data_IF_711530282980
#
_entry.id   IF_711530282980
#
_cell.length_a   1.000
_cell.length_b   1.000
_cell.length_c   1.000
_cell.angle_alpha   90.00
_cell.angle_beta   90.00
_cell.angle_gamma   90.00
#
_symmetry.space_group_name_H-M   'P 1'
#
loop_
_entity.id
_entity.type
_entity.pdbx_description
1 polymer ?
#
# COMPACT_ATOMS: atom_id res chain seq x y z
N UNK A 1 57.69 -16.86 -6.10
CA UNK A 1 56.45 -16.68 -6.63
C UNK A 1 55.21 -17.65 -5.89
N UNK A 2 54.41 -16.43 -4.65
CA UNK A 2 53.71 -17.42 -4.14
C UNK A 2 52.76 -17.77 -5.11
N UNK A 3 52.41 -19.40 -5.41
CA UNK A 3 51.67 -19.71 -6.53
C UNK A 3 50.02 -18.71 -6.71
N UNK A 4 49.78 -18.90 -8.14
CA UNK A 4 48.32 -18.57 -8.02
C UNK A 4 47.19 -19.27 -7.91
N UNK A 5 47.39 -20.43 -7.49
CA UNK A 5 46.37 -21.13 -6.94
C UNK A 5 45.85 -20.99 -5.48
N UNK A 6 46.89 -20.41 -4.55
CA UNK A 6 46.01 -19.59 -3.49
C UNK A 6 45.00 -18.45 -3.62
N UNK A 7 45.16 -17.65 -4.24
CA UNK A 7 45.11 -16.99 -4.70
C UNK A 7 43.30 -16.87 -5.30
N UNK A 8 43.21 -18.19 -6.16
CA UNK A 8 42.43 -18.33 -6.56
C UNK A 8 40.75 -19.27 -5.81
N UNK A 9 41.86 -20.35 -4.63
CA UNK A 9 41.05 -20.62 -3.81
C UNK A 9 40.17 -19.93 -2.90
N UNK A 10 41.07 -18.68 -2.11
CA UNK A 10 40.34 -17.86 -1.85
C UNK A 10 39.32 -16.63 -2.02
N UNK A 11 39.25 -16.51 -4.05
CA UNK A 11 38.31 -16.20 -4.44
C UNK A 11 36.86 -16.70 -4.40
N UNK A 12 37.07 -18.20 -4.30
CA UNK A 12 35.92 -19.43 -4.68
C UNK A 12 34.82 -19.39 -3.50
N UNK A 13 36.02 -19.21 -2.16
CA UNK A 13 34.95 -19.12 -0.92
C UNK A 13 34.04 -17.84 -0.67
N UNK A 14 34.57 -16.65 -1.46
CA UNK A 14 33.26 -15.38 -1.10
C UNK A 14 32.07 -15.10 -1.99
N UNK A 15 32.19 -16.20 -2.84
CA UNK A 15 31.24 -16.36 -3.92
C UNK A 15 29.91 -17.74 -3.98
N UNK A 16 30.13 -18.35 -2.87
CA UNK A 16 28.96 -18.72 -2.73
C UNK A 16 28.19 -18.46 -1.50
N UNK A 17 27.02 -18.21 -1.51
CA UNK A 17 26.16 -18.53 -0.67
C UNK A 17 25.75 -19.43 0.11
N UNK A 18 25.84 -19.31 1.56
CA UNK A 18 25.61 -20.62 2.14
C UNK A 18 24.16 -20.57 2.03
N UNK A 19 23.55 -21.95 2.07
CA UNK A 19 22.45 -22.02 2.33
C UNK A 19 21.71 -21.88 3.71
N UNK A 20 20.76 -20.97 3.88
CA UNK A 20 20.44 -21.27 5.47
C UNK A 20 20.24 -22.20 6.34
N UNK A 21 20.94 -22.46 6.90
CA UNK A 21 20.26 -23.86 7.99
C UNK A 21 19.12 -23.58 8.83
N UNK A 22 18.03 -23.72 7.60
CA UNK A 22 16.29 -24.07 8.76
C UNK A 22 16.76 -25.55 9.62
N UNK A 23 17.43 -25.76 10.67
CA UNK A 23 16.83 -26.37 11.74
C UNK A 23 16.74 -26.05 13.00
N UNK A 24 15.11 -26.56 12.99
CA UNK A 24 14.68 -27.09 14.40
C UNK A 24 14.41 -26.31 15.41
N UNK A 25 13.20 -26.26 15.14
CA UNK A 25 12.68 -25.74 17.29
C UNK A 25 11.17 -25.21 17.45
N UNK A 26 10.05 -25.97 17.67
CA UNK A 26 9.64 -26.91 18.09
C UNK A 26 8.10 -27.34 17.81
N UNK A 27 7.85 -28.57 17.73
CA UNK A 27 6.25 -28.92 17.69
C UNK A 27 5.87 -28.93 19.33
N UNK A 28 4.79 -27.99 19.08
CA UNK A 28 3.91 -27.55 20.46
C UNK A 28 2.72 -26.87 20.10
N UNK A 29 1.70 -27.48 19.60
CA UNK A 29 0.62 -28.16 20.37
C UNK A 29 -0.11 -29.30 19.98
N UNK A 30 0.16 -30.55 20.91
CA UNK A 30 -0.71 -31.23 20.62
C UNK A 30 -2.05 -31.34 21.71
N UNK A 31 -3.22 -31.77 21.13
CA UNK A 31 -4.49 -32.03 21.85
C UNK A 31 -4.51 -32.36 23.12
N UNK A 32 -4.66 -31.57 24.41
CA UNK A 32 -5.70 -32.61 25.63
C UNK A 32 -6.83 -32.49 25.86
N UNK A 33 -7.34 -33.34 25.48
CA UNK A 33 -8.98 -33.79 25.93
C UNK A 33 -8.70 -34.24 27.63
N UNK A 34 -9.56 -33.73 28.16
CA UNK A 34 -9.79 -34.63 29.39
C UNK A 34 -9.90 -33.82 31.15
N UNK A 35 -11.23 -33.27 31.44
CA UNK A 35 -11.81 -33.20 32.44
C UNK A 35 -11.33 -32.93 33.37
N UNK A 36 -12.72 -32.52 34.46
CA UNK A 36 -12.44 -32.14 35.74
C UNK A 36 -12.24 -30.85 36.12
N UNK A 37 -13.85 -30.18 36.73
CA UNK A 37 -14.65 -29.91 38.22
C UNK A 37 -13.95 -28.37 38.66
N UNK A 38 -15.09 -27.50 38.47
CA UNK A 38 -15.03 -26.91 39.15
C UNK A 38 -15.77 -25.25 38.68
N UNK A 39 -17.46 -25.51 38.58
CA UNK A 39 -17.95 -23.96 38.32
C UNK A 39 -17.87 -22.75 39.62
N UNK A 40 -17.30 -22.04 38.64
CA UNK A 40 -17.31 -20.68 39.75
C UNK A 40 -18.77 -20.01 40.07
N UNK A 41 -18.39 -19.57 41.20
CA UNK A 41 -19.88 -19.20 41.81
C UNK A 41 -20.86 -18.04 40.92
N UNK A 42 -22.16 -18.31 40.41
CA UNK A 42 -23.42 -17.42 39.93
C UNK A 42 -23.34 -16.25 41.08
N UNK A 43 -23.43 -15.44 40.40
CA UNK A 43 -23.69 -13.86 41.12
C UNK A 43 -25.18 -14.09 41.09
N UNK A 44 -25.95 -14.22 41.62
CA UNK A 44 -27.31 -13.71 41.78
C UNK A 44 -27.50 -12.16 41.39
N UNK A 45 -27.78 -11.74 40.97
CA UNK A 45 -28.45 -10.22 40.33
C UNK A 45 -29.60 -10.38 40.66
N UNK A 46 -29.92 -9.65 41.81
CA UNK A 46 -31.19 -9.30 42.72
C UNK A 46 -31.88 -8.05 42.25
N UNK A 47 -33.20 -8.37 41.57
CA UNK A 47 -33.53 -7.19 40.74
C UNK A 47 -34.30 -6.11 41.88
N UNK A 48 -33.01 -5.74 42.23
CA UNK A 48 -33.30 -3.99 42.80
C UNK A 48 -32.67 -3.11 42.39
N UNK A 49 -31.47 -3.34 41.50
CA UNK A 49 -30.10 -2.33 40.94
C UNK A 49 -30.97 -1.91 39.67
N UNK A 50 -32.13 -1.76 39.23
CA UNK A 50 -32.99 -1.27 38.13
C UNK A 50 -33.92 -0.08 38.19
N UNK A 51 -33.41 0.75 38.96
CA UNK A 51 -34.23 1.76 39.14
C UNK A 51 -34.47 3.42 39.56
N UNK A 52 -32.93 3.57 39.93
CA UNK A 52 -32.16 5.07 39.62
C UNK A 52 -31.65 5.22 38.59
N UNK A 53 -31.99 5.57 37.21
CA UNK A 53 -31.53 6.16 36.50
C UNK A 53 -32.06 6.88 35.31
N UNK A 54 -33.27 7.57 35.60
CA UNK A 54 -34.51 8.55 35.49
C UNK A 54 -34.28 10.16 35.60
N UNK A 55 -32.99 10.84 35.38
CA UNK A 55 -32.70 12.19 35.55
C UNK A 55 -32.58 12.16 33.96
N UNK A 56 -33.68 13.23 32.90
CA UNK A 56 -33.50 14.03 31.76
C UNK A 56 -31.81 14.90 31.76
N UNK A 57 -31.11 14.88 30.64
CA UNK A 57 -29.84 15.70 30.56
C UNK A 57 -29.94 16.93 30.61
N UNK A 58 -29.70 17.68 31.71
CA UNK A 58 -29.29 19.29 31.27
C UNK A 58 -29.65 19.83 30.19
N UNK A 59 -30.27 20.75 29.19
CA UNK A 59 -29.82 21.43 28.22
C UNK A 59 -28.53 22.01 28.29
N UNK A 60 -27.88 22.73 27.53
CA UNK A 60 -26.26 23.61 27.86
C UNK A 60 -27.03 24.75 26.95
N UNK A 61 -26.85 25.67 28.14
CA UNK A 61 -27.10 27.25 28.20
C UNK A 61 -25.99 27.99 27.34
N UNK A 62 -25.85 28.67 26.01
CA UNK A 62 -25.28 29.50 25.32
C UNK A 62 -24.74 30.27 27.01
N UNK A 63 -23.45 31.14 27.04
CA UNK A 63 -23.34 31.93 27.67
C UNK A 63 -22.04 32.05 27.36
N UNK A 64 -22.05 33.22 26.15
CA UNK A 64 -20.99 34.69 25.94
C UNK A 64 -19.89 34.94 26.99
N UNK A 65 -18.73 34.87 26.47
CA UNK A 65 -17.95 35.77 27.53
C UNK A 65 -16.53 35.68 27.17
N UNK A 66 -15.61 36.32 26.10
CA UNK A 66 -14.99 37.11 25.94
C UNK A 66 -13.94 37.52 27.03
N UNK A 67 -13.17 38.18 26.69
CA UNK A 67 -11.19 37.85 27.40
C UNK A 67 -10.75 37.59 27.91
N UNK A 68 -9.15 36.86 27.79
CA UNK A 68 -8.16 37.44 26.88
C UNK A 68 -6.89 37.18 27.21
N UNK A 69 -5.72 37.27 26.44
CA UNK A 69 -4.37 37.45 26.68
C UNK A 69 -3.76 35.67 27.14
N UNK A 70 -3.37 35.64 26.32
CA UNK A 70 -2.09 35.18 25.89
C UNK A 70 -1.31 34.28 24.43
N UNK A 71 -1.15 35.35 23.52
CA UNK A 71 0.22 34.73 22.84
C UNK A 71 1.01 33.42 22.70
N UNK A 72 0.81 32.47 21.88
CA UNK A 72 1.43 31.93 20.54
C UNK A 72 1.25 31.24 19.95
N UNK A 73 1.51 31.65 18.64
CA UNK A 73 2.44 31.09 16.98
C UNK A 73 1.67 29.61 16.66
N UNK A 74 0.39 30.05 16.02
CA UNK A 74 0.65 28.99 14.76
C UNK A 74 -0.69 29.00 14.05
N UNK A 75 -1.58 29.90 13.10
CA UNK A 75 -3.25 29.83 12.54
C UNK A 75 -3.03 30.39 10.98
N UNK A 76 -2.59 29.60 10.35
CA UNK A 76 -3.03 29.98 8.79
C UNK A 76 -3.74 28.37 8.05
N UNK A 77 -4.42 28.39 8.61
CA UNK A 77 -5.55 27.71 8.23
C UNK A 77 -7.20 28.06 8.26
N UNK A 78 -7.01 28.90 6.47
CA UNK A 78 -8.30 29.27 5.81
C UNK A 78 -9.70 28.20 5.83
N UNK A 79 -10.49 28.39 6.71
CA UNK A 79 -11.63 27.73 6.38
C UNK A 79 -11.95 27.69 5.07
N UNK A 80 -11.97 26.91 4.18
CA UNK A 80 -12.95 27.26 2.84
C UNK A 80 -13.66 26.17 2.89
N UNK A 81 -15.15 26.66 3.14
CA UNK A 81 -16.47 25.89 3.16
C UNK A 81 -16.63 25.08 2.00
N UNK A 82 -16.53 23.84 2.00
CA UNK A 82 -16.08 22.77 1.06
C UNK A 82 -18.04 22.44 1.15
N UNK A 83 -18.75 23.28 0.39
CA UNK A 83 -20.08 22.30 -0.24
C UNK A 83 -20.13 21.29 -0.84
N UNK A 84 -20.84 20.53 -0.49
CA UNK A 84 -20.59 19.15 -1.69
C UNK A 84 -20.97 19.29 -2.89
N UNK A 85 -20.24 18.82 -4.01
CA UNK A 85 -20.53 19.22 -5.89
C UNK A 85 -21.93 18.34 -5.54
N UNK A 86 -22.87 19.31 -6.38
CA UNK A 86 -24.13 18.64 -7.26
C UNK A 86 -23.94 17.85 -8.18
N UNK A 87 -23.70 16.04 -7.93
CA UNK A 87 -23.92 15.25 -8.70
C UNK A 87 -24.44 15.18 -10.13
N UNK A 88 -25.17 15.91 -10.32
CA UNK A 88 -26.14 16.37 -11.69
C UNK A 88 -25.47 16.96 -12.88
N UNK A 89 -24.58 18.03 -12.52
CA UNK A 89 -23.91 18.85 -13.88
C UNK A 89 -23.48 18.07 -14.41
N UNK A 90 -23.94 18.45 -15.53
CA UNK A 90 -23.28 17.61 -17.13
C UNK A 90 -21.64 18.26 -16.89
N UNK A 91 -20.80 18.01 -17.27
CA UNK A 91 -19.18 17.51 -17.19
C UNK A 91 -18.55 18.61 -18.20
N UNK A 92 -18.06 19.64 -17.90
CA UNK A 92 -17.54 20.29 -18.91
C UNK A 92 -16.69 19.58 -19.74
N UNK A 93 -16.82 19.86 -21.34
CA UNK A 93 -15.81 19.29 -22.52
C UNK A 93 -14.76 19.34 -22.00
N UNK A 94 -13.88 18.45 -21.87
CA UNK A 94 -12.56 17.92 -21.95
C UNK A 94 -11.90 18.75 -22.90
N UNK A 95 -11.41 20.13 -22.60
CA UNK A 95 -10.48 20.79 -23.78
C UNK A 95 -9.21 20.13 -23.48
N UNK A 96 -8.94 19.45 -24.33
CA UNK A 96 -7.86 18.43 -24.68
C UNK A 96 -6.76 19.64 -24.63
N UNK A 97 -5.70 19.27 -23.52
CA UNK A 97 -4.55 20.54 -22.98
C UNK A 97 -3.69 20.22 -24.52
N UNK A 98 -2.89 20.99 -25.02
CA UNK A 98 -1.99 21.03 -26.04
C UNK A 98 -1.00 19.55 -25.79
N UNK A 99 -0.66 19.13 -26.80
CA UNK A 99 0.33 17.85 -26.54
C UNK A 99 1.58 18.35 -26.36
N UNK A 100 2.23 18.42 -25.78
CA UNK A 100 3.41 18.91 -26.00
C UNK A 100 4.07 18.38 -26.94
N UNK A 101 4.98 19.30 -28.02
CA UNK A 101 5.17 18.77 -29.29
C UNK A 101 6.27 18.14 -29.14
N UNK A 102 6.50 16.24 -29.88
CA UNK A 102 6.98 15.80 -29.67
C UNK A 102 7.98 16.25 -29.87
N UNK A 103 9.56 15.78 -29.11
CA UNK A 103 11.00 16.49 -29.69
C UNK A 103 11.41 15.29 -30.84
N UNK A 104 11.71 15.88 -31.54
CA UNK A 104 11.95 15.38 -33.11
C UNK A 104 13.20 14.66 -32.93
N UNK A 105 13.42 13.66 -32.97
CA UNK A 105 14.57 12.80 -32.43
C UNK A 105 16.09 13.53 -33.45
N UNK A 106 17.01 14.05 -32.98
CA UNK A 106 17.79 14.64 -34.29
C UNK A 106 18.54 13.24 -34.52
N UNK A 107 18.57 13.05 -35.39
CA UNK A 107 18.74 12.28 -36.45
C UNK A 107 20.30 12.38 -36.61
N UNK A 108 21.13 12.35 -36.07
CA UNK A 108 22.49 11.81 -36.30
C UNK A 108 22.70 10.59 -36.95
N UNK A 109 23.08 11.40 -38.64
CA UNK A 109 23.30 10.72 -39.70
C UNK A 109 24.80 10.36 -39.32
N UNK A 110 25.25 8.86 -39.44
CA UNK A 110 27.09 8.88 -39.41
C UNK A 110 27.54 9.62 -40.76
N UNK A 111 26.92 10.17 -41.56
CA UNK A 111 26.96 10.04 -42.84
C UNK A 111 28.16 11.27 -43.25
N UNK A 112 28.06 12.21 -42.18
CA UNK A 112 28.63 13.76 -42.14
C UNK A 112 29.55 13.63 -41.84
N UNK A 113 29.98 12.34 -41.75
CA UNK A 113 31.70 12.25 -41.55
C UNK A 113 32.64 11.43 -42.19
N UNK A 114 32.00 11.32 -43.82
CA UNK A 114 32.72 10.90 -44.50
C UNK A 114 33.86 11.60 -45.31
N UNK A 115 35.31 10.71 -45.17
CA UNK A 115 36.59 11.60 -45.06
C UNK A 115 36.16 12.39 -46.76
N UNK A 116 36.96 13.46 -46.92
CA UNK A 116 37.24 13.77 -48.20
C UNK A 116 38.05 13.00 -48.91
N UNK A 117 37.48 12.04 -50.00
CA UNK A 117 38.22 11.15 -51.03
C UNK A 117 39.34 12.29 -51.58
N UNK A 118 40.64 11.30 -51.35
CA UNK A 118 41.75 12.02 -51.45
C UNK A 118 42.15 12.11 -53.37
N UNK A 119 41.28 13.16 -53.63
CA UNK A 119 41.45 13.80 -55.19
C UNK A 119 43.03 12.90 -55.27
N UNK A 120 43.07 11.88 -56.34
CA UNK A 120 43.88 11.17 -57.13
C UNK A 120 44.59 11.96 -57.82
N UNK A 121 45.83 12.37 -56.99
CA UNK A 121 46.73 13.71 -58.34
C UNK A 121 47.06 12.83 -59.57
N UNK A 122 45.98 13.39 -60.72
CA UNK A 122 46.43 13.34 -61.91
C UNK A 122 47.70 12.72 -62.25
N UNK A 123 48.83 11.94 -63.27
CA UNK A 123 49.64 11.69 -63.48
C UNK A 123 50.47 12.91 -64.08
N UNK A 124 51.52 13.75 -63.36
CA UNK A 124 52.71 14.78 -63.88
C UNK A 124 52.60 14.42 -65.50
N UNK A 125 51.87 15.07 -66.06
CA UNK A 125 52.45 15.87 -67.52
C UNK A 125 54.01 15.78 -67.62
N UNK A 126 54.69 15.37 -68.62
CA UNK A 126 55.53 15.19 -68.90
C UNK A 126 56.62 16.60 -69.59
N UNK A 127 56.91 17.47 -68.89
CA UNK A 127 57.33 18.77 -69.18
C UNK A 127 58.17 18.64 -70.96
N UNK A 128 57.74 19.72 -71.49
CA UNK A 128 58.34 19.64 -72.55
C UNK A 128 59.73 19.97 -72.70
N UNK A 129 60.58 19.14 -73.39
CA UNK A 129 62.46 19.29 -73.42
C UNK A 129 62.32 20.60 -75.09
N UNK A 130 62.39 21.23 -74.29
CA UNK A 130 62.65 22.63 -75.34
C UNK A 130 63.28 23.52 -74.66
N UNK A 131 64.53 23.75 -74.22
CA UNK A 131 65.58 25.35 -74.55
C UNK A 131 66.83 25.01 -74.58
N UNK A 132 66.85 25.15 -75.61
CA UNK A 132 67.98 25.78 -76.01
C UNK A 132 69.59 25.66 -75.67
N UNK A 133 70.57 24.93 -76.50
CA UNK A 133 71.58 24.98 -76.67
C UNK A 133 72.23 26.75 -77.00
N UNK A 134 72.06 27.51 -75.00
CA UNK A 134 73.06 28.44 -75.42
C UNK A 134 74.49 28.12 -75.29
N UNK A 135 75.09 28.67 -76.39
CA UNK A 135 76.65 29.05 -76.17
C UNK A 135 77.13 29.44 -74.94
N UNK A 136 78.09 29.10 -74.18
CA UNK A 136 78.65 29.56 -73.46
C UNK A 136 79.62 30.87 -73.69
N UNK A 137 79.59 31.88 -73.95
CA UNK A 137 80.31 32.96 -73.48
C UNK A 137 81.03 32.98 -72.04
N UNK A 138 82.28 32.88 -72.00
CA UNK A 138 82.98 32.92 -71.05
C UNK A 138 83.38 34.37 -70.30
N UNK A 139 82.37 34.51 -69.50
CA UNK A 139 82.24 36.00 -69.70
C UNK A 139 83.02 35.87 -67.82
N UNK A 140 84.22 36.61 -68.49
CA UNK A 140 85.19 36.64 -66.93
C UNK A 140 84.34 37.66 -65.84
N UNK A 141 84.02 37.32 -64.93
CA UNK A 141 83.23 36.99 -63.72
C UNK A 141 85.14 38.30 -62.95
N UNK A 142 84.29 39.04 -62.39
CA UNK A 142 85.56 39.77 -61.44
C UNK A 142 85.24 39.33 -60.29
N UNK A 143 86.78 38.74 -59.52
CA UNK A 143 87.04 37.92 -58.90
C UNK A 143 86.70 37.93 -57.42
N UNK A 144 85.87 39.32 -57.14
CA UNK A 144 85.23 40.15 -55.89
C UNK A 144 83.81 39.26 -55.70
N UNK A 145 83.13 39.14 -56.93
CA UNK A 145 81.31 38.60 -56.58
C UNK A 145 81.21 37.48 -56.39
N UNK A 146 82.41 36.44 -56.64
CA UNK A 146 82.73 34.61 -56.40
C UNK A 146 82.38 34.62 -54.91
N UNK A 147 83.41 35.41 -54.32
CA UNK A 147 83.64 35.56 -52.99
C UNK A 147 81.92 35.33 -52.00
N UNK A 148 81.71 36.44 -52.50
CA UNK A 148 80.69 36.78 -51.80
C UNK A 148 79.08 35.88 -52.55
N UNK A 149 79.01 35.43 -53.21
CA UNK A 149 78.22 34.53 -53.30
C UNK A 149 78.52 33.17 -52.71
N UNK A 150 79.61 32.76 -52.67
CA UNK A 150 79.94 31.41 -51.92
C UNK A 150 79.14 31.73 -50.60
N UNK A 151 79.77 32.80 -49.86
CA UNK A 151 79.31 32.55 -48.46
C UNK A 151 77.87 33.10 -48.30
N UNK A 152 77.30 33.58 -49.00
CA UNK A 152 75.68 33.36 -48.73
C UNK A 152 75.30 31.98 -49.22
N UNK A 153 75.45 31.51 -49.56
CA UNK A 153 75.40 30.23 -50.47
C UNK A 153 75.25 29.57 -48.78
N UNK A 154 76.93 29.81 -47.90
CA UNK A 154 76.92 28.97 -47.08
C UNK A 154 75.74 29.26 -46.03
N UNK A 155 76.00 30.51 -45.93
CA UNK A 155 74.92 30.52 -44.88
C UNK A 155 73.23 29.91 -44.88
N UNK A 156 73.18 30.11 -46.14
CA UNK A 156 71.69 29.23 -46.50
C UNK A 156 71.82 28.05 -46.34
N UNK A 157 72.70 26.75 -46.79
CA UNK A 157 73.08 25.71 -46.32
C UNK A 157 73.18 25.37 -45.03
N UNK A 158 73.66 26.16 -43.99
CA UNK A 158 73.52 26.14 -42.30
C UNK A 158 72.26 26.50 -41.98
N UNK A 159 71.13 27.52 -42.65
CA UNK A 159 69.83 27.74 -42.56
C UNK A 159 68.99 26.59 -42.98
N UNK A 160 69.30 25.84 -43.87
CA UNK A 160 68.40 24.96 -44.22
C UNK A 160 68.30 23.46 -43.87
N UNK A 161 69.90 23.53 -42.92
CA UNK A 161 70.57 22.52 -42.29
C UNK A 161 69.60 22.49 -40.96
N UNK A 162 69.74 23.60 -40.34
CA UNK A 162 68.45 24.44 -39.02
C UNK A 162 67.26 23.27 -39.04
N UNK A 163 66.77 24.28 -40.46
CA UNK A 163 65.42 23.83 -40.64
C UNK A 163 65.21 21.93 -41.28
N UNK A 164 66.18 21.46 -41.39
CA UNK A 164 66.12 19.92 -41.83
C UNK A 164 66.38 19.51 -40.17
N UNK A 165 67.13 19.99 -39.26
CA UNK A 165 66.82 19.49 -38.12
C UNK A 165 65.94 19.46 -37.44
N UNK A 166 64.53 20.36 -37.59
CA UNK A 166 63.76 20.86 -36.89
C UNK A 166 62.53 20.09 -37.20
N UNK A 167 62.52 20.23 -38.69
CA UNK A 167 61.37 19.39 -39.75
C UNK A 167 61.27 17.83 -39.33
N UNK A 168 63.00 17.35 -38.63
CA UNK A 168 63.03 15.84 -38.36
C UNK A 168 62.21 15.52 -36.77
N UNK A 169 62.63 16.57 -36.33
CA UNK A 169 62.30 16.45 -35.12
C UNK A 169 60.46 16.62 -34.60
N UNK A 170 60.12 17.43 -35.87
CA UNK A 170 58.98 17.78 -35.74
C UNK A 170 57.96 16.50 -36.17
N UNK A 171 58.50 16.01 -37.54
CA UNK A 171 58.11 14.08 -37.46
C UNK A 171 57.95 13.19 -36.20
N UNK A 172 59.23 13.43 -35.40
CA UNK A 172 59.02 12.34 -34.07
C UNK A 172 58.32 12.66 -33.38
N UNK A 173 57.85 14.16 -33.74
CA UNK A 173 56.58 14.36 -32.23
C UNK A 173 55.19 14.66 -33.02
N UNK A 174 55.22 14.39 -33.91
CA UNK A 174 54.13 13.69 -35.01
C UNK A 174 53.70 12.47 -35.03
N UNK A 175 54.95 11.92 -35.12
CA UNK A 175 54.46 10.11 -34.71
C UNK A 175 54.28 9.62 -33.58
N UNK A 176 54.85 10.16 -32.55
CA UNK A 176 54.15 10.17 -30.95
C UNK A 176 52.62 10.22 -31.20
N UNK A 177 52.29 11.62 -31.47
CA UNK A 177 50.96 11.85 -31.35
C UNK A 177 49.83 10.90 -32.06
N UNK A 178 50.46 10.48 -32.93
CA UNK A 178 49.55 9.62 -34.16
C UNK A 178 49.66 8.41 -33.38
N UNK A 179 50.94 7.77 -32.59
CA UNK A 179 50.31 6.59 -31.80
C UNK A 179 49.61 6.61 -30.53
N UNK A 180 49.91 8.04 -30.07
CA UNK A 180 48.88 8.26 -28.46
C UNK A 180 47.53 8.53 -29.37
N UNK A 181 47.40 9.10 -30.31
CA UNK A 181 45.73 9.03 -30.47
C UNK A 181 45.06 7.83 -30.80
N UNK A 182 46.03 6.94 -31.92
CA UNK A 182 45.71 5.63 -31.76
C UNK A 182 45.52 4.99 -30.46
N UNK A 183 45.95 4.96 -29.84
CA UNK A 183 45.57 4.40 -28.08
C UNK A 183 44.71 4.40 -27.68
N UNK A 184 44.48 6.18 -27.86
CA UNK A 184 42.92 6.87 -27.28
C UNK A 184 41.65 6.28 -27.84
N UNK A 185 41.80 5.90 -29.18
CA UNK A 185 41.06 5.68 -29.96
C UNK A 185 40.45 4.43 -29.62
N UNK A 186 41.61 2.99 -29.11
CA UNK A 186 41.32 1.62 -28.83
C UNK A 186 40.47 2.23 -27.53
N UNK A 187 40.89 3.05 -26.52
CA UNK A 187 40.53 2.78 -25.38
C UNK A 187 38.57 3.26 -25.62
N UNK A 188 38.46 4.21 -26.44
CA UNK A 188 36.99 4.96 -26.55
C UNK A 188 36.43 3.97 -27.75
N UNK A 189 36.62 3.08 -28.19
CA UNK A 189 35.91 1.70 -28.84
C UNK A 189 35.97 0.83 -27.71
N UNK A 190 36.60 0.72 -27.32
CA UNK A 190 36.84 -0.61 -26.11
C UNK A 190 35.41 0.46 -25.05
N UNK A 191 35.58 1.32 -24.12
CA UNK A 191 34.33 2.04 -23.57
C UNK A 191 33.14 2.25 -24.26
N UNK A 192 33.26 2.35 -25.83
CA UNK A 192 31.84 2.01 -26.23
C UNK A 192 31.09 0.54 -26.59
N UNK A 193 32.23 -0.36 -26.90
CA UNK A 193 31.55 -1.76 -27.26
C UNK A 193 31.51 -2.23 -25.09
N UNK A 194 31.91 -1.61 -24.13
CA UNK A 194 31.01 -2.07 -22.66
C UNK A 194 30.17 -1.27 -22.44
N UNK A 195 29.81 -0.21 -23.06
CA UNK A 195 28.54 0.98 -22.68
C UNK A 195 27.43 0.17 -23.57
N UNK A 196 27.90 -0.37 -24.86
CA UNK A 196 26.69 -1.24 -25.49
C UNK A 196 26.35 -2.81 -24.85
N UNK A 197 27.16 -3.49 -24.46
CA UNK A 197 26.59 -4.65 -23.45
C UNK A 197 25.64 -4.06 -22.07
N UNK A 198 26.67 -2.91 -21.26
CA UNK A 198 25.59 -3.21 -20.64
C UNK A 198 24.01 -2.08 -20.49
N UNK A 199 23.95 -1.60 -21.66
CA UNK A 199 22.98 -1.14 -22.32
C UNK A 199 22.04 -2.45 -22.60
N UNK A 200 22.26 -3.44 -22.66
CA UNK A 200 21.99 -4.59 -23.20
C UNK A 200 21.17 -5.39 -22.00
N UNK A 201 21.95 -5.32 -20.96
CA UNK A 201 21.97 -6.42 -19.45
C UNK A 201 20.87 -5.13 -19.03
N UNK A 202 21.05 -4.00 -19.02
CA UNK A 202 20.11 -3.18 -18.31
C UNK A 202 18.38 -3.39 -18.48
N UNK A 203 18.47 -3.41 -20.41
CA UNK A 203 17.05 -3.20 -21.39
C UNK A 203 16.81 -4.91 -20.57
N UNK A 204 17.64 -6.10 -20.64
CA UNK A 204 16.69 -7.14 -20.36
C UNK A 204 16.21 -7.46 -18.35
N UNK A 205 17.39 -6.54 -18.07
CA UNK A 205 16.89 -6.44 -16.38
C UNK A 205 15.32 -5.44 -16.01
N UNK A 206 15.17 -4.20 -17.23
CA UNK A 206 14.04 -3.55 -17.22
C UNK A 206 12.38 -4.64 -17.78
N UNK A 207 13.05 -5.27 -18.75
CA UNK A 207 12.04 -6.26 -19.14
C UNK A 207 11.81 -7.69 -18.37
N UNK A 208 12.55 -7.80 -17.89
CA UNK A 208 12.17 -8.77 -16.66
C UNK A 208 11.93 -8.31 -15.09
N UNK A 209 12.48 -7.14 -15.12
CA UNK A 209 11.74 -6.75 -13.92
C UNK A 209 9.36 -6.23 -14.12
N UNK A 210 9.67 -5.85 -15.19
CA UNK A 210 8.10 -5.80 -15.95
C UNK A 210 7.01 -6.63 -16.43
N UNK A 211 8.06 -7.99 -16.64
CA UNK A 211 7.33 -9.31 -16.28
C UNK A 211 6.77 -9.38 -15.27
N UNK A 212 7.80 -9.68 -13.94
CA UNK A 212 7.21 -9.94 -12.47
C UNK A 212 6.45 -8.90 -12.05
N UNK A 213 6.51 -7.76 -12.53
CA UNK A 213 5.74 -6.61 -11.63
C UNK A 213 4.39 -7.02 -12.36
N UNK A 214 4.08 -7.39 -13.76
CA UNK A 214 2.57 -7.92 -14.36
C UNK A 214 2.43 -9.15 -13.80
N UNK A 215 3.12 -9.85 -13.29
CA UNK A 215 2.77 -11.73 -12.21
C UNK A 215 2.13 -11.12 -10.90
N UNK A 216 2.90 -10.27 -10.86
CA UNK A 216 2.66 -9.85 -8.90
C UNK A 216 0.83 -8.78 -8.93
N UNK A 217 0.84 -8.51 -10.09
CA UNK A 217 -0.40 -7.49 -10.21
C UNK A 217 -1.50 -8.40 -10.51
N UNK A 218 -1.23 -9.52 -11.65
CA UNK A 218 -2.60 -10.53 -11.78
C UNK A 218 -2.83 -11.18 -10.64
N UNK A 219 -1.73 -11.81 -9.97
CA UNK A 219 -2.07 -12.43 -8.68
C UNK A 219 -2.05 -12.07 -7.86
N UNK A 220 -1.96 -10.85 -7.61
CA UNK A 220 -2.59 -9.70 -6.12
C UNK A 220 -4.69 -9.73 -7.20
N UNK A 221 -4.46 -9.62 -8.38
CA UNK A 221 -5.99 -9.16 -8.36
C UNK A 221 -7.10 -10.53 -8.32
N UNK A 222 -6.22 -11.65 -8.60
CA UNK A 222 -7.18 -12.88 -8.74
C UNK A 222 -7.11 -12.81 -7.03
N UNK A 223 -6.09 -12.83 -6.39
CA UNK A 223 -6.40 -13.24 -4.29
C UNK A 223 -7.55 -11.87 -4.12
N UNK A 224 -7.55 -10.81 -4.85
CA UNK A 224 -8.19 -9.90 -4.21
C UNK A 224 -10.19 -10.20 -4.44
N UNK A 225 -10.12 -10.86 -5.89
CA UNK A 225 -11.66 -11.52 -6.01
C UNK A 225 -11.73 -12.10 -5.77
N UNK A 226 -11.02 -13.48 -5.27
CA UNK A 226 -11.08 -14.86 -4.33
C UNK A 226 -11.68 -14.38 -2.85
N UNK A 227 -11.12 -13.42 -2.57
CA UNK A 227 -11.56 -12.59 -1.54
C UNK A 227 -12.84 -11.82 -0.80
N UNK A 228 -12.63 -11.25 -2.30
CA UNK A 228 -14.30 -10.74 -2.31
C UNK A 228 -15.70 -11.52 -2.10
N UNK A 229 -15.16 -12.61 -3.25
CA UNK A 229 -15.75 -13.55 -3.19
C UNK A 229 -16.57 -14.07 -1.96
N UNK A 230 -15.39 -15.01 -1.03
CA UNK A 230 -15.40 -15.18 0.33
C UNK A 230 -16.45 -14.86 1.48
N UNK A 231 -16.10 -13.30 1.41
CA UNK A 231 -16.88 -12.10 2.06
C UNK A 231 -18.02 -12.06 1.65
N UNK A 232 -18.60 -12.25 0.60
CA UNK A 232 -20.06 -12.56 -0.22
C UNK A 232 -20.54 -13.57 0.62
N UNK A 233 -19.79 -14.51 0.24
CA UNK A 233 -20.91 -15.84 0.50
C UNK A 233 -21.14 -15.98 2.05
N UNK A 234 -20.12 -15.37 3.07
CA UNK A 234 -19.84 -15.44 4.64
C UNK A 234 -20.93 -14.58 4.64
N UNK A 235 -21.08 -12.98 3.86
CA UNK A 235 -22.42 -12.39 4.78
C UNK A 235 -23.59 -12.79 3.98
N UNK A 236 -23.72 -13.23 3.13
CA UNK A 236 -25.23 -14.04 2.73
C UNK A 236 -25.20 -15.53 3.84
N UNK A 237 -24.23 -15.87 4.13
CA UNK A 237 -24.52 -17.13 5.49
C UNK A 237 -25.01 -16.67 7.06
N UNK A 238 -24.26 -15.43 7.32
CA UNK A 238 -24.62 -14.41 8.20
C UNK A 238 -26.34 -14.15 8.24
N UNK A 239 -26.76 -13.50 7.15
CA UNK A 239 -27.46 -13.15 6.98
C UNK A 239 -28.68 -13.94 7.14
N UNK A 240 -28.30 -15.24 6.59
CA UNK A 240 -29.77 -16.48 6.21
C UNK A 240 -29.72 -16.93 7.94
N UNK A 241 -28.71 -17.00 9.18
CA UNK A 241 -28.71 -17.49 9.82
C UNK A 241 -29.13 -16.44 10.76
N UNK A 242 -29.39 -14.91 10.81
CA UNK A 242 -30.18 -14.00 11.29
C UNK A 242 -31.46 -13.92 10.95
N UNK A 243 -31.86 -14.38 9.53
CA UNK A 243 -33.37 -14.58 9.64
C UNK A 243 -34.00 -15.97 9.98
N UNK A 244 -33.22 -16.84 10.23
CA UNK A 244 -33.47 -18.23 11.10
C UNK A 244 -33.99 -18.20 12.45
N UNK A 245 -33.03 -16.90 13.56
CA UNK A 245 -33.06 -16.79 14.53
C UNK A 245 -33.93 -15.60 14.77
N UNK A 246 -34.33 -14.67 14.26
CA UNK A 246 -35.08 -13.61 14.05
C UNK A 246 -36.60 -14.65 13.92
N UNK A 247 -36.81 -15.59 13.23
CA UNK A 247 -38.09 -16.59 13.38
C UNK A 247 -38.17 -17.12 14.42
N UNK A 248 -37.08 -17.89 15.08
CA UNK A 248 -37.65 -18.61 16.65
C UNK A 248 -37.33 -17.52 17.69
N UNK A 249 -37.22 -16.04 17.36
CA UNK A 249 -37.55 -15.32 18.59
C UNK A 249 -39.34 -14.97 18.28
N UNK A 250 -39.25 -14.70 17.28
CA UNK A 250 -40.67 -14.30 17.12
C UNK A 250 -41.69 -15.29 17.05
N UNK A 251 -41.16 -16.51 17.07
CA UNK A 251 -42.11 -17.96 17.70
C UNK A 251 -42.03 -17.74 19.11
N UNK A 252 -40.85 -17.87 19.90
CA UNK A 252 -40.93 -17.81 21.22
C UNK A 252 -41.55 -16.73 21.89
N UNK A 253 -42.08 -15.56 21.46
CA UNK A 253 -43.07 -14.31 21.32
C UNK A 253 -43.81 -14.62 21.63
N UNK A 254 -44.31 -15.20 20.25
CA UNK A 254 -45.96 -15.72 20.17
C UNK A 254 -46.40 -16.35 21.40
N UNK A 255 -45.17 -17.96 21.45
CA UNK A 255 -45.87 -18.65 22.73
C UNK A 255 -45.85 -17.67 24.11
N UNK A 256 -44.66 -17.05 24.54
CA UNK A 256 -44.92 -16.28 25.73
C UNK A 256 -46.10 -14.90 25.58
N UNK A 257 -46.98 -14.59 24.47
CA UNK A 257 -47.63 -13.73 24.49
C UNK A 257 -49.36 -14.64 25.14
N UNK A 258 -49.28 -15.91 23.90
CA UNK A 258 -50.69 -16.98 24.55
C UNK A 258 -50.44 -17.25 25.53
N UNK A 259 -49.43 -17.77 26.59
CA UNK A 259 -48.98 -17.98 27.88
C UNK A 259 -49.50 -16.50 29.34
N UNK A 260 -49.41 -15.64 28.63
CA UNK A 260 -49.55 -14.68 29.48
C UNK A 260 -51.49 -14.40 29.51
N UNK A 261 -51.76 -14.69 28.24
CA UNK A 261 -53.25 -14.65 28.51
C UNK A 261 -53.58 -15.87 28.70
N UNK A 262 -53.24 -16.86 29.17
CA UNK A 262 -53.91 -18.10 29.61
C UNK A 262 -53.49 -18.04 31.24
N UNK A 263 -52.40 -17.32 31.52
CA UNK A 263 -52.08 -16.82 33.22
C UNK A 263 -53.28 -16.18 33.60
N UNK A 264 -53.45 -14.90 33.14
CA UNK A 264 -54.48 -13.78 32.94
C UNK A 264 -55.84 -14.27 33.47
N UNK A 265 -56.22 -15.23 32.21
CA UNK A 265 -57.88 -16.01 32.43
C UNK A 265 -57.94 -16.95 33.87
N UNK A 266 -56.52 -17.65 33.79
CA UNK A 266 -56.59 -18.51 34.97
C UNK A 266 -56.44 -17.31 36.15
N UNK A 267 -55.89 -16.33 36.54
CA UNK A 267 -55.95 -15.40 37.38
C UNK A 267 -57.35 -15.33 37.82
N UNK A 268 -58.09 -14.83 36.82
CA UNK A 268 -59.78 -14.26 36.89
C UNK A 268 -60.18 -15.33 37.62
N UNK A 269 -60.05 -16.54 37.00
CA UNK A 269 -61.07 -17.64 37.37
C UNK A 269 -61.02 -18.40 39.09
N UNK A 270 -59.36 -18.10 39.53
CA UNK A 270 -58.87 -18.10 40.80
C UNK A 270 -59.71 -17.08 41.55
N UNK A 271 -59.62 -15.63 41.35
CA UNK A 271 -60.51 -14.63 41.72
C UNK A 271 -61.97 -14.90 41.87
N UNK A 272 -62.47 -15.61 40.63
CA UNK A 272 -63.93 -15.85 40.76
C UNK A 272 -64.48 -17.18 42.04
N UNK A 273 -63.65 -17.79 41.82
CA UNK A 273 -63.59 -19.02 42.67
C UNK A 273 -63.40 -18.88 44.27
N UNK A 274 -62.19 -17.88 44.53
CA UNK A 274 -62.18 -17.71 45.96
C UNK A 274 -63.93 -16.99 46.47
N UNK A 275 -64.14 -16.19 45.56
CA UNK A 275 -65.29 -15.12 45.77
C UNK A 275 -66.53 -16.26 46.04
N UNK A 276 -66.52 -17.10 45.10
CA UNK A 276 -67.84 -18.30 45.06
C UNK A 276 -67.31 -18.58 46.77
N UNK A 277 -66.28 -19.16 47.07
CA UNK A 277 -66.07 -20.02 48.55
C UNK A 277 -65.99 -18.97 49.53
N UNK A 278 -65.91 -17.80 49.70
CA UNK A 278 -66.34 -16.93 50.90
C UNK A 278 -67.47 -16.86 50.82
N UNK A 279 -68.47 -16.67 49.26
CA UNK A 279 -69.58 -16.71 49.83
C UNK A 279 -70.88 -18.43 50.67
N UNK A 280 -69.82 -18.77 49.97
CA UNK A 280 -70.22 -20.58 50.75
C UNK A 280 -70.16 -20.48 51.91
N UNK A 281 -68.94 -20.06 52.69
CA UNK A 281 -68.39 -19.86 53.89
C UNK A 281 -69.98 -19.24 54.66
N UNK A 282 -70.08 -17.84 53.90
CA UNK A 282 -70.84 -17.19 54.48
C UNK A 282 -72.59 -17.75 54.49
N UNK A 283 -72.79 -18.16 53.91
CA UNK A 283 -73.69 -19.24 54.01
C UNK A 283 -73.54 -20.36 54.48
N UNK A 284 -72.70 -21.14 55.10
CA UNK A 284 -72.63 -22.20 56.11
C UNK A 284 -72.75 -21.62 57.58
N UNK A 285 -72.12 -20.29 57.56
CA UNK A 285 -72.07 -19.70 59.06
C UNK A 285 -73.53 -19.02 59.70
N UNK A 286 -74.43 -18.62 58.48
CA UNK A 286 -75.80 -18.37 58.47
C UNK A 286 -76.74 -19.88 59.01
N UNK A 287 -76.43 -20.74 57.85
CA UNK A 287 -77.11 -22.27 58.85
C UNK A 287 -76.33 -22.91 59.91
N UNK A 288 -75.29 -22.22 60.50
CA UNK A 288 -75.11 -22.85 61.81
C UNK A 288 -75.83 -22.12 62.68
N UNK A 289 -76.20 -20.56 62.48
CA UNK A 289 -76.51 -20.03 63.39
C UNK A 289 -78.09 -20.32 63.53
N UNK A 290 -78.59 -20.74 62.48
CA UNK A 290 -79.77 -21.29 62.55
C UNK A 290 -80.22 -22.38 63.37
N UNK A 291 -79.17 -23.64 63.18
CA UNK A 291 -78.71 -24.71 64.08
C UNK A 291 -78.45 -24.64 65.61
N UNK A 292 -78.03 -23.70 65.91
CA UNK A 292 -77.69 -22.85 67.17
C UNK A 292 -78.88 -22.45 67.95
N UNK A 293 -79.85 -22.05 67.00
CA UNK A 293 -81.09 -21.36 67.83
C UNK A 293 -82.11 -22.07 67.82
N UNK A 294 -82.33 -23.60 67.78
CA UNK A 294 -83.59 -24.58 68.54
C UNK A 294 -83.13 -25.07 70.06
N UNK A 295 -84.36 -24.75 70.33
CA UNK A 295 -84.19 -25.22 71.91
C UNK A 295 -83.87 -24.36 73.31
N UNK A 296 -84.77 -23.21 73.25
CA UNK A 296 -84.55 -22.55 74.65
C UNK A 296 -86.21 -22.14 75.03
N UNK A 297 -87.07 -22.51 74.07
CA UNK A 297 -88.74 -22.62 74.35
C UNK A 297 -89.59 -23.68 74.85
N UNK A 298 -88.83 -24.78 74.72
CA UNK A 298 -90.19 -26.07 75.76
C UNK A 298 -88.88 -27.01 76.60
N UNK A 299 -89.22 -26.68 77.81
CA UNK A 299 -89.51 -27.48 78.74
C UNK A 299 -89.17 -26.81 80.32
N UNK A 300 -90.05 -26.20 80.51
CA UNK A 300 -90.89 -25.24 82.11
C UNK A 300 -92.10 -25.55 82.35
N UNK A 301 -92.22 -27.16 82.49
CA UNK A 301 -93.62 -27.22 83.14
C UNK A 301 -93.73 -27.00 85.16
N UNK A 302 -94.20 -26.17 85.09
CA UNK A 302 -94.30 -26.12 87.06
C UNK A 302 -95.25 -27.22 87.22
N UNK A 303 -94.50 -27.89 87.84
CA UNK A 303 -95.64 -29.37 88.65
C UNK A 303 -96.34 -28.32 89.67
N UNK A 304 -97.42 -28.14 89.86
CA UNK A 304 -98.16 -27.61 91.43
C UNK A 304 -99.39 -28.81 91.31
N UNK A 305 -98.97 -29.68 91.97
CA UNK A 305 -99.62 -30.33 92.71
C UNK A 305 -99.94 -29.84 93.82
N UNK A 306 -101.37 -29.50 94.08
CA UNK A 306 -101.70 -28.86 95.79
C UNK A 306 -103.45 -28.92 95.46
N UNK A 307 -104.47 -29.31 96.24
CA UNK A 307 -105.29 -29.37 97.30
C UNK A 307 -106.75 -28.70 96.96
N UNK A 308 -107.79 -29.08 96.76
CA UNK A 308 -108.52 -29.75 97.56
C UNK A 308 -108.85 -28.88 99.36
N UNK A 309 -110.62 -28.44 99.06
CA UNK A 309 -110.99 -28.10 99.58
C UNK A 309 -112.06 -27.28 99.29
N UNK A 310 -113.64 -27.71 99.03
CA UNK A 310 -114.80 -28.39 100.08
C UNK A 310 -115.02 -27.97 100.81
N UNK A 311 -115.91 -27.11 101.07
CA UNK A 311 -117.01 -26.44 101.64
C UNK A 311 -116.84 -24.97 102.42
#
# INVERSE_FOLDING_TARGET
MPSLSKALRNLKQKLTPSPPKLSAIPRLFQKKDKSAQDPAPVRRLTMVDLNDSLAPPPTPEFSSSSASGNTSYYSLAAAASFSPPDLDAPLPPLERAPIPRAFKPVNWSPEQYARPQQKETKAAEPLPRELAARKVGKVRVPGNRRTLRVSQLGKARKALGEKNVEVVRMGGKIEKLVESLEEKQREVDEARRALGVRNSEFTLMKLGMGGRVRELETTLAGKVRELEGEIEDKQQEMERRLEEKQKEVDEANAQMSWLNIRVRVAEKMVVQKDTEIDELKATIAEMKQIEEEPEVSMVRAPSSVARLCIC
#
